data_IF_162713724590
#
_entry.id   IF_162713724590
#
_cell.length_a   1.000
_cell.length_b   1.000
_cell.length_c   1.000
_cell.angle_alpha   90.00
_cell.angle_beta   90.00
_cell.angle_gamma   90.00
#
_symmetry.space_group_name_H-M   'P 1'
#
loop_
_entity.id
_entity.type
_entity.pdbx_description
1 polymer ?
#
# COMPACT_ATOMS: atom_id res chain seq x y z
N UNK A 1 43.86 -19.69 -35.94
CA UNK A 1 44.07 -18.54 -35.08
C UNK A 1 43.46 -17.67 -35.62
N UNK A 2 42.00 -17.14 -34.81
CA UNK A 2 41.85 -15.76 -35.30
C UNK A 2 42.51 -14.82 -35.49
N UNK A 3 42.76 -14.12 -36.55
CA UNK A 3 43.28 -13.14 -37.26
C UNK A 3 43.27 -11.52 -36.59
N UNK A 4 44.48 -10.73 -36.11
CA UNK A 4 44.03 -9.91 -35.07
C UNK A 4 43.09 -9.01 -36.41
N UNK A 5 42.81 -8.85 -37.36
CA UNK A 5 42.03 -8.23 -38.54
C UNK A 5 40.73 -8.05 -38.05
N UNK A 6 39.70 -9.02 -37.37
CA UNK A 6 38.62 -9.14 -36.59
C UNK A 6 38.08 -7.88 -35.87
N UNK A 7 39.04 -7.91 -34.94
CA UNK A 7 38.43 -6.41 -33.61
C UNK A 7 38.28 -5.43 -34.05
N UNK A 8 39.63 -5.01 -35.00
CA UNK A 8 39.37 -3.68 -35.84
C UNK A 8 38.17 -3.12 -36.51
N UNK A 9 37.65 -4.13 -37.05
CA UNK A 9 36.86 -4.15 -38.35
C UNK A 9 35.57 -4.35 -37.19
N UNK A 10 35.28 -4.75 -36.19
CA UNK A 10 34.07 -4.85 -35.43
C UNK A 10 34.58 -2.91 -34.33
N UNK A 11 35.42 -2.95 -33.92
CA UNK A 11 35.28 -1.22 -33.40
C UNK A 11 34.77 -0.49 -34.38
N UNK A 12 35.48 -0.29 -35.89
CA UNK A 12 35.28 0.64 -36.71
C UNK A 12 33.64 0.70 -37.07
N UNK A 13 33.00 -0.88 -37.06
CA UNK A 13 31.37 -0.90 -37.35
C UNK A 13 30.67 -0.18 -36.51
N UNK A 14 30.97 -0.40 -35.20
CA UNK A 14 30.09 0.43 -33.81
C UNK A 14 30.89 1.90 -33.66
N UNK A 15 31.63 2.39 -34.22
CA UNK A 15 31.96 3.62 -34.55
C UNK A 15 30.84 4.74 -35.61
N UNK A 16 31.10 3.61 -36.82
CA UNK A 16 29.83 4.01 -37.57
C UNK A 16 28.43 3.73 -37.31
N UNK A 17 27.91 3.28 -36.81
CA UNK A 17 26.46 2.76 -36.23
C UNK A 17 25.94 4.01 -34.83
N UNK A 18 27.30 4.37 -34.38
CA UNK A 18 27.25 4.95 -32.87
C UNK A 18 27.11 6.86 -34.00
N UNK A 19 27.86 7.16 -35.05
CA UNK A 19 27.58 8.37 -35.53
C UNK A 19 26.32 8.50 -36.26
N UNK A 20 26.11 7.29 -36.94
CA UNK A 20 24.63 7.13 -37.87
C UNK A 20 23.41 7.71 -36.82
N UNK A 21 23.40 7.08 -35.38
CA UNK A 21 22.32 8.02 -34.77
C UNK A 21 22.54 9.72 -34.30
N UNK A 22 23.66 9.76 -34.24
CA UNK A 22 23.56 11.07 -34.17
C UNK A 22 23.15 12.13 -35.00
N UNK A 23 23.52 11.56 -36.52
CA UNK A 23 22.64 12.32 -37.55
C UNK A 23 21.11 12.54 -37.82
N UNK A 24 20.62 11.32 -36.84
CA UNK A 24 18.92 11.20 -36.46
C UNK A 24 18.22 12.25 -36.21
N UNK A 25 17.84 13.87 -37.69
CA UNK A 25 17.31 14.77 -37.26
C UNK A 25 16.18 14.90 -35.71
N UNK A 26 16.84 15.46 -34.54
CA UNK A 26 15.96 15.76 -33.30
C UNK A 26 14.39 15.99 -33.56
N UNK A 27 14.16 16.19 -34.91
CA UNK A 27 12.79 17.12 -34.76
C UNK A 27 11.51 15.93 -34.84
N UNK A 28 11.93 14.61 -35.20
CA UNK A 28 10.41 13.64 -35.20
C UNK A 28 10.72 12.94 -33.77
N UNK A 29 11.70 13.03 -32.68
CA UNK A 29 11.36 11.99 -31.52
C UNK A 29 11.09 13.23 -30.66
N UNK A 30 11.06 14.79 -30.82
CA UNK A 30 10.52 15.36 -29.40
C UNK A 30 9.06 15.18 -29.54
N UNK A 31 8.07 15.05 -30.66
CA UNK A 31 6.89 14.35 -30.19
C UNK A 31 6.55 13.46 -29.52
N UNK A 32 6.83 12.44 -30.01
CA UNK A 32 6.49 10.58 -29.56
C UNK A 32 7.05 10.88 -28.05
N UNK A 33 8.39 11.60 -28.07
CA UNK A 33 9.32 11.67 -26.47
C UNK A 33 8.30 12.35 -25.42
N UNK A 34 7.43 13.62 -26.25
CA UNK A 34 6.60 14.34 -25.31
C UNK A 34 5.59 13.69 -24.72
N UNK A 35 4.92 12.84 -25.59
CA UNK A 35 3.86 12.26 -25.16
C UNK A 35 4.44 10.46 -24.34
N UNK A 36 5.23 10.23 -24.41
CA UNK A 36 5.67 9.32 -23.59
C UNK A 36 6.32 9.90 -22.34
N UNK A 37 6.90 11.30 -22.02
CA UNK A 37 7.22 11.55 -20.89
C UNK A 37 6.07 11.80 -20.32
N UNK A 38 5.08 12.63 -20.95
CA UNK A 38 3.60 13.02 -20.30
C UNK A 38 2.52 11.42 -19.60
N UNK A 39 2.90 10.48 -20.60
CA UNK A 39 2.93 9.50 -20.15
C UNK A 39 3.24 8.50 -19.02
N UNK A 40 4.12 8.91 -18.91
CA UNK A 40 5.17 8.01 -18.00
C UNK A 40 4.20 8.57 -16.64
N UNK A 41 4.81 10.24 -16.65
CA UNK A 41 4.71 11.38 -15.36
C UNK A 41 2.56 10.56 -15.07
N UNK A 42 2.11 10.44 -15.96
CA UNK A 42 0.56 9.99 -15.47
C UNK A 42 0.71 8.82 -14.62
N UNK A 43 1.43 7.62 -15.55
CA UNK A 43 1.28 6.24 -14.90
C UNK A 43 1.76 6.05 -13.40
N UNK A 44 3.02 6.97 -13.38
CA UNK A 44 3.74 7.48 -11.49
C UNK A 44 2.44 7.75 -10.90
N UNK A 45 2.03 8.91 -10.78
CA UNK A 45 1.50 10.00 -10.43
C UNK A 45 0.09 8.66 -10.63
N UNK A 46 -0.89 8.14 -10.88
CA UNK A 46 -1.54 7.22 -10.48
C UNK A 46 -1.14 5.65 -9.91
N UNK A 47 0.02 5.43 -10.20
CA UNK A 47 0.96 4.15 -9.50
C UNK A 47 1.08 4.65 -7.77
N UNK A 48 1.24 5.94 -7.70
CA UNK A 48 1.92 6.43 -6.25
C UNK A 48 -0.14 6.96 -5.42
N UNK A 49 -1.02 7.46 -6.15
CA UNK A 49 -1.94 7.29 -5.88
C UNK A 49 -2.51 5.49 -5.51
N UNK A 50 -3.14 4.83 -5.87
CA UNK A 50 -3.21 3.55 -5.90
C UNK A 50 -2.33 3.15 -4.75
N UNK A 51 -1.04 3.32 -4.20
CA UNK A 51 -0.33 2.66 -3.20
C UNK A 51 -0.43 3.31 -1.96
N UNK A 52 -1.17 4.57 -1.90
CA UNK A 52 -1.40 5.55 -0.92
C UNK A 52 -2.77 5.28 -0.63
N UNK A 53 -3.43 5.02 -1.28
CA UNK A 53 -4.88 3.78 -1.10
C UNK A 53 -5.25 3.10 -0.48
N UNK A 54 -4.32 2.01 -0.64
CA UNK A 54 -3.90 0.38 -0.26
C UNK A 54 -3.29 0.82 1.09
N UNK A 55 -2.54 1.97 1.24
CA UNK A 55 -1.63 2.36 2.72
C UNK A 55 -2.89 2.66 3.45
N UNK A 56 -3.65 3.55 3.25
CA UNK A 56 -4.65 4.16 3.87
C UNK A 56 -5.79 2.88 4.17
N UNK A 57 -6.55 2.11 3.53
CA UNK A 57 -7.22 1.07 3.74
C UNK A 57 -6.34 0.26 4.52
N UNK A 58 -5.51 -0.11 4.61
CA UNK A 58 -4.57 -1.45 5.52
C UNK A 58 -4.30 -0.70 6.98
N UNK A 59 -4.38 1.14 6.89
CA UNK A 59 -4.57 1.46 8.55
C UNK A 59 -5.93 1.25 9.03
N UNK A 60 -6.96 1.70 7.88
CA UNK A 60 -8.49 1.38 8.70
C UNK A 60 -8.60 0.64 8.91
N UNK A 61 -8.10 -0.70 8.25
CA UNK A 61 -8.31 -2.28 9.13
C UNK A 61 -7.45 -2.88 9.86
N UNK A 62 -6.31 -1.82 10.03
CA UNK A 62 -5.47 -2.55 11.32
C UNK A 62 -6.30 -1.46 12.38
N UNK A 63 -6.86 -0.36 12.55
CA UNK A 63 -7.65 0.10 13.58
C UNK A 63 -8.87 0.06 13.87
N UNK A 64 -9.79 -1.02 13.04
CA UNK A 64 -10.84 -1.49 13.05
C UNK A 64 -10.72 -3.07 14.03
N UNK A 65 -9.55 -3.33 13.50
CA UNK A 65 -9.57 -4.97 14.51
C UNK A 65 -8.93 -4.47 15.77
N UNK A 66 -8.42 -3.45 15.90
CA UNK A 66 -7.48 -3.13 17.20
C UNK A 66 -9.09 -2.95 17.77
N UNK A 67 -10.29 -1.62 17.29
CA UNK A 67 -11.36 -1.17 17.96
C UNK A 67 -12.36 -2.44 18.39
N UNK A 68 -12.10 -3.35 17.52
CA UNK A 68 -12.86 -4.88 17.64
C UNK A 68 -12.62 -5.66 19.02
N UNK A 69 -10.90 -5.66 19.03
CA UNK A 69 -10.13 -6.48 20.09
C UNK A 69 -10.60 -5.69 21.31
N UNK A 70 -10.33 -4.41 21.53
CA UNK A 70 -10.82 -3.69 22.77
C UNK A 70 -11.96 -3.62 23.51
N UNK A 71 -13.02 -3.96 22.37
CA UNK A 71 -14.48 -3.97 22.79
C UNK A 71 -14.63 -4.92 23.89
N UNK A 72 -15.25 -4.64 24.46
CA UNK A 72 -15.87 -5.01 26.10
C UNK A 72 -16.95 -5.69 25.40
N UNK A 73 -18.01 -5.99 24.43
CA UNK A 73 -18.98 -7.06 24.29
C UNK A 73 -18.04 -7.87 23.34
N UNK A 74 -17.24 -7.70 23.02
CA UNK A 74 -16.94 -8.94 22.36
C UNK A 74 -15.21 -9.38 22.64
N UNK A 75 -14.87 -9.10 24.13
CA UNK A 75 -14.45 -10.00 24.44
C UNK A 75 -15.19 -10.96 25.77
N UNK A 76 -16.43 -10.16 26.01
CA UNK A 76 -17.00 -10.98 26.57
C UNK A 76 -17.49 -12.35 26.24
N UNK A 77 -17.90 -12.21 24.27
CA UNK A 77 -18.49 -13.52 23.74
C UNK A 77 -17.44 -13.78 23.50
N UNK A 78 -16.02 -13.86 23.49
CA UNK A 78 -14.77 -14.39 23.19
C UNK A 78 -14.65 -15.76 24.41
N UNK A 79 -14.68 -14.77 25.76
CA UNK A 79 -14.39 -15.59 27.35
C UNK A 79 -15.91 -16.56 27.29
N UNK A 80 -17.18 -16.12 26.81
CA UNK A 80 -17.95 -16.81 26.84
C UNK A 80 -18.26 -18.02 26.19
N UNK A 81 -17.10 -18.07 24.91
CA UNK A 81 -17.12 -19.17 23.85
C UNK A 81 -15.73 -19.96 24.23
N UNK A 82 -14.86 -19.48 25.00
CA UNK A 82 -13.82 -20.45 25.75
C UNK A 82 -14.48 -21.23 27.00
N UNK A 83 -15.42 -20.98 27.56
CA UNK A 83 -16.16 -21.07 28.58
C UNK A 83 -16.86 -22.46 28.21
N UNK A 84 -17.51 -22.26 26.90
CA UNK A 84 -18.31 -23.22 26.21
C UNK A 84 -17.46 -24.54 25.67
N UNK A 85 -16.33 -23.73 25.35
CA UNK A 85 -15.31 -24.22 24.80
C UNK A 85 -15.19 -25.98 25.86
N UNK A 86 -14.92 -25.69 27.35
CA UNK A 86 -13.98 -25.69 28.21
C UNK A 86 -12.85 -25.84 28.70
N UNK A 87 -12.40 -24.48 28.22
CA UNK A 87 -11.05 -24.45 27.95
C UNK A 87 -10.87 -22.76 29.12
N UNK A 88 -9.42 -23.06 29.51
CA UNK A 88 -9.65 -21.68 30.38
C UNK A 88 -9.58 -20.52 30.04
N UNK A 89 -10.17 -19.77 30.53
CA UNK A 89 -10.59 -18.02 30.41
C UNK A 89 -9.31 -17.30 31.13
N UNK A 90 -8.05 -17.69 30.26
CA UNK A 90 -6.76 -16.36 30.59
C UNK A 90 -7.18 -15.93 29.51
N UNK A 91 -6.24 -14.20 29.72
CA UNK A 91 -6.35 -12.92 29.03
C UNK A 91 -5.88 -13.28 27.39
N UNK A 92 -5.21 -14.48 27.77
CA UNK A 92 -4.32 -15.16 26.12
C UNK A 92 -5.16 -15.76 25.37
N UNK A 93 -5.99 -16.47 26.02
CA UNK A 93 -6.89 -17.24 25.37
C UNK A 93 -8.11 -16.60 24.57
N UNK A 94 -8.16 -15.24 25.74
CA UNK A 94 -9.60 -14.57 25.30
C UNK A 94 -9.19 -14.03 23.82
N UNK A 95 -7.60 -13.45 24.28
CA UNK A 95 -6.94 -12.52 23.02
C UNK A 95 -7.45 -13.64 21.77
N UNK A 96 -6.45 -14.43 21.79
CA UNK A 96 -6.49 -15.76 20.43
C UNK A 96 -7.80 -15.96 20.21
N UNK A 97 -9.21 -15.80 20.84
CA UNK A 97 -10.70 -16.25 20.32
C UNK A 97 -11.16 -14.94 19.73
N UNK A 98 -10.16 -13.74 20.39
CA UNK A 98 -11.09 -12.10 19.70
C UNK A 98 -10.46 -12.48 18.27
N UNK A 99 -8.94 -12.59 18.10
CA UNK A 99 -8.50 -12.44 16.78
C UNK A 99 -9.34 -13.93 16.11
N UNK A 100 -9.99 -15.21 16.29
CA UNK A 100 -10.50 -15.65 15.35
C UNK A 100 -11.77 -15.39 15.46
N UNK A 101 -12.50 -14.53 16.29
CA UNK A 101 -14.00 -14.01 16.13
C UNK A 101 -13.75 -13.13 14.96
N UNK A 102 -12.76 -12.11 14.83
CA UNK A 102 -12.48 -11.08 13.90
C UNK A 102 -12.24 -11.69 12.54
N UNK A 103 -11.39 -12.82 12.35
CA UNK A 103 -11.50 -13.91 10.76
C UNK A 103 -12.71 -14.03 10.66
N UNK A 104 -13.74 -14.65 11.58
CA UNK A 104 -14.89 -14.95 11.41
C UNK A 104 -15.96 -13.67 11.09
N UNK A 105 -15.84 -12.69 10.94
CA UNK A 105 -16.75 -11.70 10.60
C UNK A 105 -16.85 -11.82 9.04
N UNK A 106 -18.37 -11.43 9.18
CA UNK A 106 -18.83 -11.03 7.44
C UNK A 106 -18.43 -9.82 7.31
N UNK A 107 -18.29 -10.03 5.82
CA UNK A 107 -17.83 -8.67 4.92
C UNK A 107 -18.90 -7.46 5.32
N UNK A 108 -20.13 -8.05 5.98
CA UNK A 108 -20.85 -6.58 6.49
C UNK A 108 -20.51 -5.70 7.98
N UNK A 109 -20.15 -6.56 8.91
CA UNK A 109 -19.78 -6.46 9.64
C UNK A 109 -18.47 -5.87 9.95
N UNK A 110 -17.04 -6.32 9.34
CA UNK A 110 -16.16 -5.66 8.98
C UNK A 110 -16.21 -4.24 8.50
N UNK A 111 -17.22 -4.39 7.64
CA UNK A 111 -17.30 -2.57 6.96
C UNK A 111 -18.08 -1.90 8.14
N UNK A 112 -18.98 -2.13 8.88
CA UNK A 112 -19.28 -1.62 10.05
C UNK A 112 -18.21 -1.06 10.70
N UNK A 113 -17.19 -2.11 11.42
CA UNK A 113 -15.77 -1.20 12.21
C UNK A 113 -15.04 -0.71 11.54
N UNK A 114 -15.04 -1.05 10.22
CA UNK A 114 -13.77 0.02 9.18
C UNK A 114 -14.82 1.50 9.56
N UNK A 115 -16.41 1.71 9.33
CA UNK A 115 -17.02 2.93 9.10
C UNK A 115 -17.02 3.83 11.49
N UNK A 116 -16.82 2.96 12.00
CA UNK A 116 -16.57 3.16 13.56
C UNK A 116 -15.11 3.68 13.66
N UNK A 117 -14.24 3.04 12.68
CA UNK A 117 -12.46 3.27 12.66
C UNK A 117 -12.51 4.73 11.81
N UNK A 118 -13.04 5.13 10.89
CA UNK A 118 -13.19 5.95 10.18
C UNK A 118 -13.70 7.37 10.95
N UNK A 119 -14.87 7.20 11.41
CA UNK A 119 -15.43 8.34 12.62
C UNK A 119 -14.38 8.70 13.43
N UNK A 120 -13.90 7.99 14.21
CA UNK A 120 -12.94 7.89 15.44
C UNK A 120 -11.36 8.91 14.67
N UNK A 121 -10.94 8.21 13.84
CA UNK A 121 -9.72 9.16 13.39
C UNK A 121 -10.62 10.46 12.57
N UNK A 122 -11.41 10.64 12.43
CA UNK A 122 -11.85 11.88 11.45
C UNK A 122 -12.19 13.00 13.16
N UNK A 123 -13.18 12.57 14.23
CA UNK A 123 -12.88 13.17 15.36
C UNK A 123 -11.71 13.97 16.11
N UNK A 124 -10.53 12.82 16.22
CA UNK A 124 -9.40 12.76 16.49
C UNK A 124 -8.37 13.86 16.09
N UNK A 125 -8.68 14.05 14.17
CA UNK A 125 -8.12 15.05 13.67
C UNK A 125 -8.76 16.15 13.66
N UNK A 126 -9.82 16.50 14.15
CA UNK A 126 -10.59 17.60 14.26
C UNK A 126 -10.13 18.39 15.59
N UNK A 127 -9.99 17.11 16.57
CA UNK A 127 -9.61 17.54 17.82
C UNK A 127 -8.47 18.25 18.03
N UNK A 128 -6.91 17.88 16.90
CA UNK A 128 -5.84 17.83 16.95
C UNK A 128 -5.72 19.68 16.08
N UNK A 129 -6.56 19.61 15.67
CA UNK A 129 -6.90 21.11 14.83
C UNK A 129 -6.92 22.15 15.67
N UNK A 130 -7.79 22.18 17.06
CA UNK A 130 -8.55 23.09 17.76
C UNK A 130 -7.16 23.46 19.09
N UNK A 131 -6.12 23.15 18.96
CA UNK A 131 -4.85 23.45 20.10
C UNK A 131 -4.33 24.85 19.40
N UNK A 132 -5.48 26.06 20.06
CA UNK A 132 -4.45 27.59 20.25
C UNK A 132 -2.90 26.59 20.63
N UNK A 133 -1.60 27.67 19.87
CA UNK A 133 -0.69 27.89 20.27
C UNK A 133 -0.44 28.63 21.37
N UNK A 134 -0.87 28.19 22.85
CA UNK A 134 -0.65 29.74 24.30
C UNK A 134 0.60 29.71 23.55
N UNK A 135 0.98 31.12 23.48
CA UNK A 135 2.39 31.44 23.73
C UNK A 135 2.40 31.42 25.41
#
# INVERSE_FOLDING_TARGET
MPSPLSLSNFANRLSRSLSTLQILPRRTTSNKSLKNRKATKIQRTYRAYATRRKLETKKLETQAEHLFCKSRATRAKAAKRLDDMARDVDEDNIDTMVYHLWRDLSDKEHAKWIAKAKKKLTQQNKSATIKPVSE
#
